data_IF_277206584934
#
_entry.id   IF_277206584934
#
_cell.length_a   1.000
_cell.length_b   1.000
_cell.length_c   1.000
_cell.angle_alpha   90.00
_cell.angle_beta   90.00
_cell.angle_gamma   90.00
#
_symmetry.space_group_name_H-M   'P 1'
#
loop_
_entity.id
_entity.type
_entity.pdbx_description
1 polymer ?
#
# COMPACT_ATOMS: atom_id res chain seq x y z
N UNK A 1 -6.58 22.64 22.89
CA UNK A 1 -7.06 21.46 22.81
C UNK A 1 -5.97 20.66 22.25
N UNK A 2 -5.50 19.55 22.42
CA UNK A 2 -4.28 18.64 21.94
C UNK A 2 -5.34 17.86 20.96
N UNK A 3 -5.20 17.30 19.76
CA UNK A 3 -5.48 16.41 18.20
C UNK A 3 -6.03 15.43 19.26
N UNK A 4 -4.98 14.29 19.67
CA UNK A 4 -5.60 13.01 20.30
C UNK A 4 -4.40 13.11 21.51
N UNK A 5 -4.55 11.85 22.01
CA UNK A 5 -3.80 11.67 23.79
C UNK A 5 -3.84 9.82 23.44
N UNK A 6 -2.70 9.10 23.97
CA UNK A 6 -2.98 8.11 23.49
C UNK A 6 -1.55 7.47 24.77
N UNK A 7 -2.38 6.81 25.55
CA UNK A 7 -1.80 5.36 26.56
C UNK A 7 -0.67 4.93 26.14
N UNK A 8 0.76 4.45 25.54
CA UNK A 8 1.84 3.39 25.59
C UNK A 8 1.80 2.70 26.43
N UNK A 9 2.02 1.59 26.03
CA UNK A 9 2.34 0.20 27.17
C UNK A 9 3.60 0.27 28.16
N UNK A 10 4.55 1.01 27.76
CA UNK A 10 5.47 1.75 28.76
C UNK A 10 5.02 3.13 29.77
N UNK A 11 3.31 3.34 29.49
CA UNK A 11 2.95 4.51 30.86
C UNK A 11 3.12 5.53 30.25
N UNK A 12 4.49 6.00 29.29
CA UNK A 12 3.69 7.29 28.45
C UNK A 12 2.73 7.94 28.01
N UNK A 13 2.87 8.97 27.88
CA UNK A 13 1.60 9.53 27.05
C UNK A 13 1.96 10.43 25.31
N UNK A 14 1.41 9.77 24.71
CA UNK A 14 1.62 9.96 23.23
C UNK A 14 0.93 10.80 22.97
N UNK A 15 1.15 12.34 21.99
CA UNK A 15 0.31 13.48 22.52
C UNK A 15 0.35 13.94 20.98
N UNK A 16 -0.77 13.72 20.39
CA UNK A 16 -0.57 14.70 18.73
C UNK A 16 -1.32 16.31 18.98
N UNK A 17 -0.69 17.08 18.14
CA UNK A 17 -0.60 18.41 18.33
C UNK A 17 -1.07 18.91 17.03
N UNK A 18 -2.20 19.91 17.48
CA UNK A 18 -3.02 20.61 15.35
C UNK A 18 -2.25 21.97 15.40
N UNK A 19 -1.07 22.33 16.15
CA UNK A 19 -0.63 23.55 15.41
C UNK A 19 0.93 23.94 16.25
N UNK A 20 1.52 24.50 15.67
CA UNK A 20 3.24 25.05 16.04
C UNK A 20 3.13 25.54 17.11
N UNK A 21 2.20 26.25 17.47
CA UNK A 21 2.37 27.21 18.35
C UNK A 21 2.18 26.54 19.91
N UNK A 22 1.04 25.67 19.90
CA UNK A 22 0.50 23.95 20.90
C UNK A 22 1.86 23.53 21.16
N UNK A 23 2.85 22.88 20.35
CA UNK A 23 3.42 22.06 20.01
C UNK A 23 5.11 22.55 20.96
N UNK A 24 5.08 24.61 20.73
CA UNK A 24 6.38 25.29 21.65
C UNK A 24 5.76 25.58 23.07
N UNK A 25 4.14 25.17 23.28
CA UNK A 25 4.10 25.26 24.72
C UNK A 25 4.12 24.18 25.35
N UNK A 26 3.50 23.18 24.90
CA UNK A 26 3.59 21.61 25.32
C UNK A 26 5.21 21.16 25.73
N UNK A 27 6.43 21.33 24.70
CA UNK A 27 7.89 20.92 25.10
C UNK A 27 8.20 21.69 26.18
N UNK A 28 7.86 23.03 26.60
CA UNK A 28 8.30 23.87 28.02
C UNK A 28 7.29 22.71 29.44
N UNK A 29 6.40 22.10 29.17
CA UNK A 29 5.77 21.58 30.04
C UNK A 29 6.74 20.77 31.37
N UNK A 30 7.05 21.59 32.49
CA UNK A 30 7.30 20.41 33.44
C UNK A 30 6.89 19.81 34.83
N UNK A 31 5.54 20.04 34.66
CA UNK A 31 4.46 19.30 35.70
C UNK A 31 2.55 19.18 35.02
N UNK A 32 2.40 18.24 35.05
CA UNK A 32 0.79 18.25 34.68
C UNK A 32 0.22 18.32 36.08
N UNK A 33 -0.35 19.53 36.72
CA UNK A 33 -1.15 19.51 37.65
C UNK A 33 0.03 19.32 39.06
N UNK A 34 -0.08 18.12 39.92
CA UNK A 34 1.15 18.21 41.12
C UNK A 34 2.00 17.21 40.69
N UNK A 35 1.86 16.23 39.14
CA UNK A 35 2.73 15.41 38.68
C UNK A 35 3.60 15.51 38.17
N UNK A 36 4.68 15.25 38.09
CA UNK A 36 6.39 16.12 37.61
C UNK A 36 6.22 15.17 36.29
N UNK A 37 6.42 15.99 34.90
CA UNK A 37 6.37 15.41 33.52
C UNK A 37 7.79 16.20 32.82
N UNK A 38 7.94 15.01 31.86
CA UNK A 38 9.20 15.57 30.37
C UNK A 38 8.24 14.98 29.47
N UNK A 39 8.94 16.48 28.90
CA UNK A 39 8.36 16.15 27.35
C UNK A 39 9.42 16.04 26.39
N UNK A 40 9.45 15.07 25.42
CA UNK A 40 9.95 15.41 24.03
C UNK A 40 9.37 15.31 22.91
N UNK A 41 10.10 15.10 21.54
CA UNK A 41 9.17 15.38 20.04
C UNK A 41 9.29 13.18 20.59
N UNK A 42 8.19 13.12 19.44
CA UNK A 42 8.29 11.57 19.36
C UNK A 42 9.37 11.55 18.39
N UNK A 43 10.52 10.51 18.79
CA UNK A 43 12.05 10.22 17.44
C UNK A 43 11.51 9.55 15.99
N UNK A 44 10.42 9.24 16.03
CA UNK A 44 9.86 8.94 14.34
C UNK A 44 8.69 9.42 13.64
N UNK A 45 7.69 9.84 14.69
CA UNK A 45 6.55 10.36 13.84
C UNK A 45 6.37 11.32 13.76
N UNK A 46 7.94 12.45 13.70
CA UNK A 46 8.02 13.82 13.02
C UNK A 46 8.83 14.15 12.06
N UNK A 47 8.77 12.80 11.76
CA UNK A 47 9.78 12.22 10.14
C UNK A 47 9.31 11.35 9.49
N UNK A 48 9.41 11.77 7.71
CA UNK A 48 8.96 11.12 6.86
C UNK A 48 9.78 10.40 5.92
N UNK A 49 10.30 9.67 5.39
CA UNK A 49 11.23 8.88 4.62
C UNK A 49 10.52 8.86 2.97
N UNK A 50 11.67 9.61 2.30
CA UNK A 50 10.95 9.71 0.56
C UNK A 50 12.53 9.11 0.05
N UNK A 51 12.19 8.36 -1.18
CA UNK A 51 13.29 8.48 -2.65
C UNK A 51 12.96 8.90 -3.77
N UNK A 52 14.13 9.37 -4.09
CA UNK A 52 14.64 9.89 -5.12
C UNK A 52 15.24 9.15 -6.67
N UNK A 53 15.31 9.37 -7.35
CA UNK A 53 15.77 8.33 -8.13
C UNK A 53 16.52 9.32 -9.31
N UNK A 54 18.25 9.56 -9.27
CA UNK A 54 19.08 10.78 -10.07
C UNK A 54 20.54 10.18 -9.91
N UNK A 55 20.43 10.02 -11.84
CA UNK A 55 21.24 9.40 -11.93
C UNK A 55 23.10 10.04 -11.95
N UNK A 56 22.99 11.78 -11.88
CA UNK A 56 23.88 12.83 -11.37
C UNK A 56 24.65 12.49 -10.65
N UNK A 57 23.51 12.11 -9.34
CA UNK A 57 23.86 12.57 -7.88
C UNK A 57 25.14 10.76 -7.42
N UNK A 58 24.82 9.93 -8.25
CA UNK A 58 25.41 8.69 -8.22
C UNK A 58 26.92 8.63 -7.87
N UNK A 59 27.67 9.87 -7.95
CA UNK A 59 29.19 9.95 -8.04
C UNK A 59 29.52 11.08 -7.26
N UNK A 60 28.49 12.04 -6.50
CA UNK A 60 28.71 13.29 -5.49
C UNK A 60 28.44 12.28 -4.49
N UNK A 61 29.56 12.72 -3.53
CA UNK A 61 29.96 12.52 -1.94
C UNK A 61 28.88 12.40 -1.20
N UNK A 62 28.13 11.78 -0.51
CA UNK A 62 27.04 12.09 0.66
C UNK A 62 26.75 13.39 1.38
N UNK A 63 27.90 13.49 1.79
CA UNK A 63 27.95 14.82 2.55
C UNK A 63 27.95 16.14 1.58
N UNK A 64 27.95 16.33 0.52
CA UNK A 64 27.60 17.28 -0.52
C UNK A 64 26.29 17.11 -0.96
N UNK A 65 25.57 15.82 -1.33
CA UNK A 65 24.29 15.76 -1.20
C UNK A 65 23.61 16.18 -0.09
N UNK A 66 24.14 15.12 0.96
CA UNK A 66 23.21 15.96 2.63
C UNK A 66 23.00 17.70 2.37
N UNK A 67 24.34 18.13 1.82
CA UNK A 67 24.47 19.56 2.15
C UNK A 67 23.81 20.27 1.38
N UNK A 68 23.43 20.19 0.09
CA UNK A 68 22.23 20.39 -0.96
C UNK A 68 20.47 20.03 -0.44
N UNK A 69 20.52 19.02 0.35
CA UNK A 69 19.08 19.24 0.50
C UNK A 69 18.79 19.25 1.90
N UNK A 70 19.66 19.81 2.56
CA UNK A 70 19.67 19.98 3.99
C UNK A 70 18.75 21.45 4.23
N UNK A 71 18.85 23.23 3.04
CA UNK A 71 17.76 24.03 3.46
C UNK A 71 16.54 23.48 3.00
N UNK A 72 16.02 21.90 2.22
CA UNK A 72 14.75 21.43 2.06
C UNK A 72 14.26 20.64 2.93
N UNK A 73 14.81 20.55 4.62
CA UNK A 73 14.14 20.07 5.87
C UNK A 73 15.02 18.76 5.47
N UNK A 74 16.18 18.14 5.31
CA UNK A 74 16.44 16.85 4.88
C UNK A 74 17.67 16.85 5.71
N UNK A 75 17.45 16.37 6.83
CA UNK A 75 18.39 16.28 8.16
C UNK A 75 19.39 14.84 7.72
N UNK A 76 19.23 14.02 6.79
CA UNK A 76 19.76 12.23 6.60
C UNK A 76 19.33 12.00 5.17
N UNK A 77 20.90 11.55 4.85
CA UNK A 77 20.30 11.05 3.21
C UNK A 77 21.61 9.70 3.36
N UNK A 78 20.74 8.46 2.73
CA UNK A 78 21.22 7.06 2.67
C UNK A 78 21.23 7.07 1.20
N UNK A 79 22.03 6.54 0.58
CA UNK A 79 22.00 5.51 -0.64
C UNK A 79 21.55 4.12 -0.81
N UNK A 80 20.84 3.74 -1.43
CA UNK A 80 20.65 2.42 -1.61
C UNK A 80 21.92 1.90 -2.38
N UNK A 81 22.12 0.34 -1.48
CA UNK A 81 23.38 0.07 -2.15
C UNK A 81 22.54 -1.55 -2.67
N UNK A 82 23.24 -1.91 -4.24
CA UNK A 82 23.01 -3.18 -4.07
C UNK A 82 24.23 -3.94 -3.60
N UNK A 83 24.03 -5.35 -3.86
CA UNK A 83 25.50 -6.20 -3.78
C UNK A 83 25.16 -7.09 -5.19
N UNK A 84 26.44 -6.69 -5.97
CA UNK A 84 27.07 -7.39 -6.98
C UNK A 84 28.31 -7.87 -6.96
N UNK A 85 28.55 -9.22 -7.32
CA UNK A 85 29.68 -10.05 -7.13
C UNK A 85 30.00 -9.91 -5.66
N UNK A 86 29.80 -10.32 -4.23
CA UNK A 86 30.17 -10.09 -3.32
C UNK A 86 30.04 -8.39 -2.85
N UNK A 87 30.41 -7.34 -3.86
CA UNK A 87 30.88 -5.83 -3.44
C UNK A 87 29.72 -5.22 -3.30
N UNK A 88 29.48 -4.32 -2.66
CA UNK A 88 28.26 -3.25 -2.24
C UNK A 88 28.53 -2.22 -3.10
N UNK A 89 27.97 -2.20 -3.92
CA UNK A 89 27.67 -1.12 -5.26
C UNK A 89 26.50 -0.16 -4.85
N UNK A 90 26.94 1.50 -5.08
CA UNK A 90 25.54 2.51 -4.90
C UNK A 90 24.69 2.61 -5.66
N UNK A 91 23.82 2.93 -5.75
CA UNK A 91 22.73 3.01 -6.84
C UNK A 91 22.67 4.54 -6.97
N UNK A 92 21.87 4.50 -7.73
CA UNK A 92 21.12 6.70 -8.36
C UNK A 92 20.04 6.52 -7.07
N UNK A 93 19.82 5.50 -6.77
CA UNK A 93 18.40 5.74 -5.67
C UNK A 93 18.56 6.31 -3.99
N UNK A 94 17.84 7.33 -3.84
CA UNK A 94 18.67 7.85 -2.15
C UNK A 94 17.63 7.88 -1.63
N UNK A 95 17.73 7.65 -0.10
CA UNK A 95 16.59 7.80 0.93
C UNK A 95 16.82 9.08 1.73
N UNK A 96 15.82 10.05 1.52
CA UNK A 96 16.09 11.67 1.80
C UNK A 96 14.97 10.94 3.21
N UNK A 97 15.59 11.11 4.57
CA UNK A 97 14.57 11.64 5.33
C UNK A 97 13.93 12.90 5.70
N UNK A 98 13.00 13.47 5.75
CA UNK A 98 12.26 14.89 5.94
C UNK A 98 12.65 15.31 7.31
N UNK A 99 12.33 16.26 8.01
CA UNK A 99 12.10 16.94 9.46
C UNK A 99 10.67 17.21 9.56
N UNK A 100 9.44 16.38 8.56
CA UNK A 100 8.04 16.41 8.47
C UNK A 100 7.77 15.19 8.70
N UNK A 101 6.69 14.79 9.26
CA UNK A 101 5.14 13.92 9.39
C UNK A 101 4.81 13.63 7.44
N UNK A 102 4.92 14.76 6.81
CA UNK A 102 4.22 14.76 5.36
C UNK A 102 5.37 14.59 4.58
N UNK A 103 5.48 13.86 3.48
CA UNK A 103 6.95 13.71 2.43
C UNK A 103 6.05 15.01 1.53
N UNK A 104 6.99 15.63 1.07
CA UNK A 104 6.83 16.02 -0.16
C UNK A 104 6.31 15.83 -1.25
N UNK A 105 6.22 16.17 -2.49
CA UNK A 105 5.56 15.58 -3.91
C UNK A 105 7.05 15.65 -4.75
N UNK A 106 8.02 16.71 -4.29
CA UNK A 106 9.01 16.63 -5.30
C UNK A 106 10.42 17.64 -4.43
N UNK A 107 11.33 17.16 -4.62
CA UNK A 107 12.76 18.16 -3.94
C UNK A 107 13.29 19.03 -5.32
N UNK A 108 14.70 19.67 -4.94
CA UNK A 108 15.10 19.77 -6.03
C UNK A 108 17.11 20.12 -5.67
N UNK A 109 17.64 19.12 -6.96
CA UNK A 109 19.10 19.23 -6.72
C UNK A 109 19.51 20.21 -8.02
N UNK A 110 20.15 20.75 -7.46
CA UNK A 110 20.75 22.43 -8.13
C UNK A 110 18.71 22.66 -9.33
N UNK A 111 19.40 22.72 -10.43
CA UNK A 111 17.94 23.21 -11.38
C UNK A 111 17.11 21.88 -11.61
N UNK A 112 17.41 20.57 -11.37
CA UNK A 112 17.06 19.61 -11.34
C UNK A 112 15.67 19.06 -10.08
N UNK A 113 14.56 19.09 -11.09
CA UNK A 113 13.47 18.82 -10.39
C UNK A 113 13.14 17.26 -10.18
N UNK A 114 13.47 16.68 -8.84
CA UNK A 114 13.18 15.30 -8.55
C UNK A 114 12.00 14.41 -7.81
N UNK A 115 11.29 14.24 -8.21
CA UNK A 115 9.66 13.24 -8.01
C UNK A 115 10.34 12.95 -6.66
N UNK A 116 9.84 13.19 -5.15
CA UNK A 116 10.00 12.35 -4.29
C UNK A 116 8.60 11.28 -4.37
N UNK A 117 9.11 9.84 -3.77
CA UNK A 117 8.06 8.58 -3.79
C UNK A 117 8.08 8.57 -2.48
N UNK A 118 7.22 8.34 -1.42
CA UNK A 118 7.50 7.80 -0.35
C UNK A 118 8.70 6.31 -0.48
N UNK A 119 9.33 6.54 1.21
CA UNK A 119 10.14 5.29 1.68
C UNK A 119 9.38 4.53 2.17
N UNK A 120 9.05 2.85 1.29
CA UNK A 120 8.32 1.93 2.00
C UNK A 120 9.28 0.75 2.60
N UNK A 121 9.54 0.54 4.11
CA UNK A 121 10.40 -0.20 4.68
C UNK A 121 9.77 -1.94 3.96
N UNK A 122 10.86 -2.37 3.47
CA UNK A 122 10.36 -3.87 3.08
C UNK A 122 10.52 -4.66 4.06
N UNK A 123 10.06 -5.76 4.36
CA UNK A 123 9.60 -6.51 5.76
C UNK A 123 11.60 -6.75 6.15
N UNK A 124 11.62 -6.83 6.95
CA UNK A 124 12.67 -6.84 7.70
C UNK A 124 13.09 -8.03 8.22
N UNK A 125 13.60 -8.94 7.44
CA UNK A 125 14.09 -10.03 7.51
C UNK A 125 15.46 -10.09 8.62
N UNK A 126 15.65 -11.23 9.62
CA UNK A 126 16.38 -11.43 10.76
C UNK A 126 17.51 -12.03 10.11
N UNK A 127 18.85 -11.66 9.95
CA UNK A 127 20.08 -12.30 8.99
C UNK A 127 20.27 -13.64 10.18
N UNK A 128 20.18 -13.53 11.38
CA UNK A 128 21.03 -14.83 12.60
C UNK A 128 19.41 -15.91 12.39
N UNK A 129 18.09 -15.47 12.21
CA UNK A 129 17.11 -16.69 12.64
C UNK A 129 16.21 -16.50 11.01
N UNK A 130 16.41 -15.91 9.96
CA UNK A 130 15.62 -15.91 8.87
C UNK A 130 13.97 -15.93 8.95
N UNK A 131 13.67 -15.17 10.17
CA UNK A 131 12.44 -14.94 10.28
C UNK A 131 12.33 -13.20 10.12
N UNK A 132 11.10 -13.34 9.87
CA UNK A 132 10.47 -11.40 9.19
C UNK A 132 10.11 -11.26 11.24
N UNK A 133 10.48 -9.27 10.55
CA UNK A 133 9.70 -9.37 12.08
C UNK A 133 10.58 -8.35 13.33
N UNK A 134 12.14 -8.59 12.94
CA UNK A 134 12.82 -7.94 13.82
C UNK A 134 14.36 -7.80 13.54
N UNK A 135 15.17 -7.40 13.94
CA UNK A 135 16.76 -6.79 13.16
C UNK A 135 17.24 -8.19 14.32
N UNK A 136 18.79 -8.18 13.31
CA UNK A 136 19.78 -8.98 14.55
C UNK A 136 20.69 -8.34 15.79
N UNK A 137 19.43 -7.37 16.07
CA UNK A 137 19.86 -6.51 17.59
C UNK A 137 18.82 -7.16 18.52
N UNK A 138 17.86 -7.69 18.11
CA UNK A 138 16.76 -7.99 18.60
C UNK A 138 16.51 -9.34 18.84
N UNK A 139 17.02 -9.82 18.12
CA UNK A 139 17.80 -11.96 18.08
C UNK A 139 17.70 -12.12 19.40
N UNK A 140 16.85 -13.10 20.41
CA UNK A 140 16.98 -13.72 20.98
C UNK A 140 16.93 -15.61 20.87
N UNK A 141 17.29 -15.80 19.73
CA UNK A 141 17.02 -17.09 19.59
C UNK A 141 18.48 -18.09 19.18
N UNK A 142 17.80 -19.11 18.28
CA UNK A 142 19.20 -20.14 17.29
C UNK A 142 19.17 -19.38 16.37
N UNK A 143 20.75 -19.52 16.06
CA UNK A 143 21.35 -19.22 14.48
C UNK A 143 20.52 -20.15 13.62
N UNK A 144 20.02 -19.91 12.69
CA UNK A 144 19.29 -20.55 11.66
C UNK A 144 20.19 -20.31 9.94
N UNK A 145 20.63 -21.88 9.64
CA UNK A 145 20.87 -21.28 7.86
C UNK A 145 20.10 -20.87 6.97
N UNK A 146 20.81 -19.57 6.42
CA UNK A 146 19.74 -19.18 5.19
C UNK A 146 19.46 -20.09 3.83
N UNK A 147 20.29 -20.97 3.78
CA UNK A 147 20.22 -21.99 2.70
C UNK A 147 19.45 -23.21 3.12
N UNK A 148 19.95 -23.58 3.64
CA UNK A 148 18.75 -25.35 4.44
C UNK A 148 17.80 -24.97 5.48
N UNK A 149 17.81 -24.05 6.30
CA UNK A 149 16.41 -23.52 7.32
C UNK A 149 17.47 -24.70 8.61
N UNK A 150 18.55 -25.24 8.61
CA UNK A 150 18.79 -25.58 10.10
C UNK A 150 19.41 -24.61 11.14
N UNK A 151 18.88 -25.28 12.26
CA UNK A 151 19.95 -23.91 13.21
C UNK A 151 21.57 -24.91 13.60
N UNK A 152 21.86 -23.91 14.10
CA UNK A 152 23.57 -24.25 14.65
C UNK A 152 24.71 -23.80 13.86
N UNK A 153 24.52 -23.26 12.26
CA UNK A 153 25.38 -22.49 11.29
C UNK A 153 25.04 -21.53 10.59
N UNK A 154 25.55 -20.73 9.86
CA UNK A 154 25.32 -19.74 8.81
C UNK A 154 25.61 -20.31 7.60
N UNK A 155 25.19 -19.54 6.28
CA UNK A 155 25.15 -20.38 5.43
C UNK A 155 26.33 -20.04 4.42
N UNK A 156 27.24 -19.63 4.94
CA UNK A 156 28.40 -19.17 4.09
C UNK A 156 29.05 -20.72 3.15
N UNK A 157 29.67 -21.17 4.26
CA UNK A 157 29.80 -22.72 3.92
C UNK A 157 28.98 -23.95 3.51
N UNK A 158 27.79 -23.44 3.59
CA UNK A 158 26.55 -24.56 3.76
C UNK A 158 25.74 -25.31 1.97
N UNK A 159 26.65 -26.50 2.22
CA UNK A 159 26.43 -27.51 0.78
C UNK A 159 25.12 -28.25 0.83
N UNK A 160 24.27 -28.07 1.82
CA UNK A 160 22.93 -28.76 2.11
C UNK A 160 21.84 -28.47 1.35
N UNK A 161 21.33 -28.51 0.77
CA UNK A 161 19.70 -28.42 -0.52
C UNK A 161 19.14 -27.43 0.42
N UNK A 162 18.82 -26.28 -0.52
CA UNK A 162 18.18 -25.08 -0.27
C UNK A 162 16.94 -25.60 0.90
N UNK A 163 16.09 -24.79 1.26
CA UNK A 163 15.28 -24.76 1.66
C UNK A 163 14.89 -23.03 3.09
N UNK A 164 13.94 -23.06 2.50
CA UNK A 164 13.16 -21.88 2.88
C UNK A 164 12.97 -21.61 4.55
N UNK A 165 13.47 -20.90 5.45
CA UNK A 165 12.91 -20.92 6.57
C UNK A 165 11.46 -20.75 6.89
N UNK A 166 11.02 -20.12 6.23
CA UNK A 166 9.68 -19.51 6.48
C UNK A 166 8.26 -20.42 5.26
N UNK A 167 8.37 -20.05 4.06
CA UNK A 167 7.79 -21.43 3.41
C UNK A 167 8.02 -22.43 2.85
N UNK A 168 9.10 -23.03 3.34
CA UNK A 168 9.92 -24.42 3.44
C UNK A 168 9.47 -24.99 2.01
N UNK A 169 9.95 -24.42 0.84
CA UNK A 169 10.17 -24.10 -0.63
C UNK A 169 11.61 -24.62 -0.50
N UNK A 170 11.88 -25.14 -1.90
CA UNK A 170 13.04 -25.55 -2.29
C UNK A 170 14.22 -24.33 -2.78
N UNK A 171 14.34 -23.47 -2.25
CA UNK A 171 14.62 -21.96 -2.39
C UNK A 171 15.70 -21.71 -0.87
N UNK A 172 16.56 -20.54 -1.03
CA UNK A 172 17.15 -19.74 -0.39
C UNK A 172 16.26 -18.83 0.52
N UNK A 173 16.29 -18.74 2.03
CA UNK A 173 15.21 -18.04 3.02
C UNK A 173 15.31 -16.45 2.08
N UNK A 174 16.27 -15.88 1.42
CA UNK A 174 17.04 -14.23 0.66
C UNK A 174 15.99 -14.44 -0.84
N UNK A 175 15.09 -15.78 -1.05
CA UNK A 175 15.10 -15.72 -2.83
C UNK A 175 13.28 -14.44 -2.66
N UNK A 176 13.60 -13.63 -2.97
CA UNK A 176 12.48 -12.54 -3.58
C UNK A 176 10.95 -13.33 -3.77
N UNK A 177 11.25 -14.35 -4.92
CA UNK A 177 10.30 -15.33 -5.18
C UNK A 177 9.36 -15.92 -4.78
N UNK A 178 9.74 -16.10 -2.93
CA UNK A 178 8.71 -16.76 -2.21
C UNK A 178 7.81 -16.24 -1.85
N UNK A 179 6.53 -17.23 -1.77
CA UNK A 179 5.87 -16.92 -1.25
C UNK A 179 5.39 -15.99 -0.04
N UNK A 180 5.97 -16.64 1.09
CA UNK A 180 6.37 -15.91 2.64
C UNK A 180 6.31 -14.43 2.17
N UNK A 181 7.85 -13.97 1.50
CA UNK A 181 8.14 -13.19 1.53
C UNK A 181 7.43 -12.45 0.67
N UNK A 182 6.69 -12.37 -0.04
CA UNK A 182 5.90 -11.91 -0.79
C UNK A 182 4.36 -11.32 -0.05
N UNK A 183 3.87 -12.24 0.87
CA UNK A 183 2.81 -12.05 1.91
C UNK A 183 3.46 -11.50 2.74
N UNK A 184 4.43 -11.20 3.46
CA UNK A 184 4.74 -10.51 4.28
C UNK A 184 4.94 -9.06 3.63
N UNK A 185 5.55 -8.79 2.44
CA UNK A 185 5.63 -7.41 1.58
C UNK A 185 3.85 -6.59 1.59
N UNK A 186 2.83 -7.49 1.19
CA UNK A 186 1.84 -7.01 0.85
C UNK A 186 0.97 -7.24 2.10
N UNK A 187 0.90 -7.78 3.24
CA UNK A 187 0.15 -7.77 4.46
C UNK A 187 0.60 -6.70 5.27
N UNK A 188 -0.47 -5.86 5.64
CA UNK A 188 -0.97 -5.00 6.93
C UNK A 188 -0.32 -5.73 8.15
N UNK A 189 -0.74 -6.86 8.46
CA UNK A 189 -1.07 -7.25 9.75
C UNK A 189 -2.38 -6.42 10.60
N UNK A 190 -2.90 -5.84 10.27
CA UNK A 190 -4.13 -5.51 10.55
C UNK A 190 -4.95 -6.70 11.04
N UNK A 191 -5.39 -6.79 12.22
CA UNK A 191 -6.33 -7.67 12.81
C UNK A 191 -7.35 -6.84 12.91
N UNK A 192 -8.80 -7.26 13.30
CA UNK A 192 -9.78 -7.24 13.92
C UNK A 192 -10.12 -6.18 15.28
N UNK A 193 -9.33 -6.61 16.07
CA UNK A 193 -9.77 -5.60 16.97
C UNK A 193 -8.51 -4.21 17.00
N UNK A 194 -7.29 -3.76 15.77
CA UNK A 194 -7.35 -2.66 15.34
C UNK A 194 -7.85 -1.91 14.30
N UNK A 195 -8.48 -0.54 15.16
CA UNK A 195 -9.07 0.04 14.14
C UNK A 195 -8.10 1.02 12.87
N UNK A 196 -8.94 0.89 11.85
CA UNK A 196 -7.76 1.59 10.49
C UNK A 196 -8.61 2.87 10.46
N UNK A 197 -8.12 4.18 11.45
CA UNK A 197 -8.53 5.23 10.76
C UNK A 197 -7.41 6.32 10.08
N UNK A 198 -8.02 6.90 8.81
CA UNK A 198 -7.57 7.52 7.91
C UNK A 198 -8.22 8.35 7.97
N UNK A 199 -7.74 9.65 8.39
CA UNK A 199 -8.14 11.48 8.28
C UNK A 199 -8.70 11.49 6.72
N UNK A 200 -10.16 12.00 7.19
CA UNK A 200 -11.32 12.63 5.59
C UNK A 200 -12.01 11.18 5.40
N UNK A 201 -11.51 10.16 6.21
CA UNK A 201 -12.12 9.14 5.34
C UNK A 201 -12.59 8.01 6.20
N UNK A 202 -14.26 7.70 5.77
CA UNK A 202 -14.58 6.68 6.50
C UNK A 202 -13.88 5.25 6.00
N UNK A 203 -13.84 4.33 6.70
CA UNK A 203 -13.38 2.84 6.89
C UNK A 203 -14.44 1.64 7.08
N UNK A 204 -14.52 0.70 5.60
CA UNK A 204 -15.35 -0.47 5.84
C UNK A 204 -14.28 -1.50 5.42
N UNK A 205 -14.57 -2.70 6.21
CA UNK A 205 -13.18 -3.95 5.84
C UNK A 205 -14.13 -4.84 6.42
N UNK A 206 -13.23 -5.96 5.93
CA UNK A 206 -13.97 -7.08 6.23
C UNK A 206 -12.24 -8.00 6.48
N UNK A 207 -11.74 -8.13 7.53
CA UNK A 207 -10.19 -9.14 7.86
C UNK A 207 -10.29 -10.78 7.77
N UNK A 208 -9.18 -11.43 7.40
CA UNK A 208 -9.22 -12.79 6.92
C UNK A 208 -9.56 -13.90 8.35
N UNK A 209 -10.39 -14.67 8.01
CA UNK A 209 -10.46 -15.25 9.56
C UNK A 209 -9.63 -16.43 9.20
N UNK A 210 -7.99 -16.66 9.28
CA UNK A 210 -7.73 -17.26 9.36
C UNK A 210 -6.74 -17.66 10.98
N UNK A 211 -6.95 -18.42 11.49
CA UNK A 211 -6.85 -18.61 13.31
C UNK A 211 -5.33 -18.04 13.43
N UNK A 212 -4.81 -17.77 14.60
CA UNK A 212 -4.10 -17.59 14.96
C UNK A 212 -2.98 -16.44 14.48
N UNK A 213 -2.51 -16.42 12.86
CA UNK A 213 -1.94 -16.21 12.02
C UNK A 213 -2.67 -14.46 11.01
N UNK A 214 -3.79 -13.90 11.52
CA UNK A 214 -4.06 -13.42 10.84
C UNK A 214 -3.65 -11.86 9.88
N UNK A 215 -3.80 -12.15 8.67
CA UNK A 215 -3.23 -11.75 7.49
C UNK A 215 -3.89 -11.69 6.13
N UNK A 216 -4.61 -10.68 5.72
CA UNK A 216 -5.48 -10.69 4.59
C UNK A 216 -6.96 -9.91 4.76
N UNK A 217 -7.10 -9.00 3.26
CA UNK A 217 -8.70 -8.57 3.87
C UNK A 217 -8.90 -7.91 2.83
N UNK A 218 -10.01 -7.40 2.83
CA UNK A 218 -10.96 -6.17 2.07
C UNK A 218 -10.94 -4.77 2.47
N UNK A 219 -10.95 -3.57 2.01
CA UNK A 219 -11.15 -2.86 2.66
C UNK A 219 -11.71 -1.52 1.70
N UNK A 220 -12.50 -0.56 2.14
CA UNK A 220 -13.11 0.13 1.21
C UNK A 220 -13.14 1.49 2.00
N UNK A 221 -12.18 2.79 1.60
CA UNK A 221 -12.26 3.90 2.18
C UNK A 221 -12.93 4.94 1.36
N UNK A 222 -13.97 5.57 2.44
CA UNK A 222 -14.28 6.72 1.53
C UNK A 222 -14.48 8.06 1.56
N UNK A 223 -14.01 8.66 1.20
CA UNK A 223 -13.95 10.91 1.62
C UNK A 223 -14.54 11.30 2.45
N UNK A 224 -14.66 11.62 3.44
CA UNK A 224 -15.61 12.11 4.25
C UNK A 224 -16.55 13.35 2.96
N UNK A 225 -16.39 13.75 2.53
CA UNK A 225 -16.44 14.60 1.53
C UNK A 225 -17.94 13.72 0.15
N UNK A 226 -17.97 12.53 0.74
CA UNK A 226 -19.09 12.00 -0.17
C UNK A 226 -20.06 11.02 0.64
N UNK A 227 -21.01 11.58 1.34
CA UNK A 227 -22.28 10.49 2.40
C UNK A 227 -22.04 9.30 1.17
N UNK A 228 -21.47 8.28 2.67
CA UNK A 228 -21.32 7.22 2.11
C UNK A 228 -21.99 6.12 3.63
N UNK A 229 -22.65 4.97 3.13
CA UNK A 229 -23.05 4.55 3.97
C UNK A 229 -22.62 2.92 3.53
N UNK A 230 -22.16 2.02 4.46
CA UNK A 230 -21.65 0.26 4.65
C UNK A 230 -23.12 -0.14 4.08
N UNK A 231 -23.15 -1.20 2.98
CA UNK A 231 -23.87 -2.02 2.51
C UNK A 231 -23.34 -3.29 3.60
N UNK A 232 -24.16 -4.31 4.39
CA UNK A 232 -24.25 -5.64 5.01
C UNK A 232 -24.29 -6.50 3.99
N UNK A 233 -23.19 -7.27 3.91
CA UNK A 233 -23.00 -8.33 2.59
C UNK A 233 -23.30 -10.00 3.75
N UNK A 234 -24.26 -10.74 3.17
CA UNK A 234 -24.16 -11.85 3.49
C UNK A 234 -23.20 -12.94 2.80
N UNK A 235 -22.46 -13.11 2.95
CA UNK A 235 -21.16 -14.01 1.91
C UNK A 235 -20.22 -14.07 2.71
N UNK A 236 -19.64 -15.72 2.15
CA UNK A 236 -18.47 -16.06 2.47
C UNK A 236 -17.42 -15.59 1.98
N UNK A 237 -17.35 -15.16 0.50
CA UNK A 237 -16.42 -14.38 0.15
C UNK A 237 -15.25 -13.04 1.02
N UNK A 238 -14.51 -12.77 0.75
CA UNK A 238 -13.76 -11.65 1.74
C UNK A 238 -14.21 -10.63 0.14
N UNK A 239 -15.62 -10.43 0.63
CA UNK A 239 -16.06 -8.64 -0.19
C UNK A 239 -16.50 -7.58 1.15
N UNK A 240 -16.67 -6.56 0.60
CA UNK A 240 -17.06 -5.55 1.49
C UNK A 240 -17.89 -4.49 0.49
N UNK A 241 -19.05 -3.85 0.93
CA UNK A 241 -19.64 -3.09 0.13
C UNK A 241 -20.13 -1.65 0.16
N UNK A 242 -20.03 -0.73 -0.22
CA UNK A 242 -20.58 0.64 0.08
C UNK A 242 -21.45 1.55 -0.68
N UNK A 243 -22.38 2.15 -0.09
CA UNK A 243 -23.13 2.46 -1.58
C UNK A 243 -22.88 4.43 -0.93
N UNK A 244 -22.55 5.16 -2.16
CA UNK A 244 -21.37 6.64 -2.23
C UNK A 244 -22.42 7.38 -3.10
N UNK A 245 -22.82 8.24 -2.34
CA UNK A 245 -23.52 9.17 -3.35
C UNK A 245 -22.67 10.37 -3.89
N UNK A 246 -22.11 10.32 -4.96
CA UNK A 246 -21.21 11.03 -5.89
C UNK A 246 -22.16 12.34 -6.41
N UNK A 247 -21.86 12.02 -8.01
CA UNK A 247 -22.86 12.39 -8.91
C UNK A 247 -24.19 12.04 -8.79
N UNK A 248 -24.04 10.43 -8.76
CA UNK A 248 -25.55 9.71 -8.69
C UNK A 248 -25.20 8.89 -7.23
N UNK A 249 -26.28 7.53 -7.00
CA UNK A 249 -25.85 6.63 -5.61
C UNK A 249 -25.55 5.50 -6.57
N UNK A 250 -24.35 5.24 -5.90
CA UNK A 250 -23.50 4.21 -6.48
C UNK A 250 -22.90 3.18 -5.48
N UNK A 251 -23.25 1.90 -6.07
CA UNK A 251 -22.66 0.90 -4.67
C UNK A 251 -21.72 0.35 -5.03
N UNK A 252 -20.66 0.27 -4.32
CA UNK A 252 -18.98 -0.24 -4.24
C UNK A 252 -18.85 -1.29 -3.97
N UNK A 253 -18.87 -2.22 -4.74
CA UNK A 253 -17.96 -3.76 -3.95
C UNK A 253 -16.49 -4.24 -3.93
N UNK A 254 -15.78 -4.05 -3.28
CA UNK A 254 -14.64 -4.95 -3.20
C UNK A 254 -14.16 -6.24 -3.09
N UNK A 255 -13.71 -6.79 -3.30
CA UNK A 255 -13.47 -8.28 -3.32
C UNK A 255 -12.36 -8.72 -3.77
N UNK A 256 -12.03 -9.69 -3.33
CA UNK A 256 -10.56 -10.83 -3.19
C UNK A 256 -11.03 -12.12 -2.87
N UNK A 257 -10.59 -12.39 -4.22
CA UNK A 257 -10.53 -14.26 -4.43
C UNK A 257 -9.43 -15.00 -4.20
N UNK A 258 -9.22 -15.90 -3.03
CA UNK A 258 -7.88 -16.25 -2.97
C UNK A 258 -7.53 -17.07 -4.32
N UNK A 259 -6.46 -17.28 -4.73
CA UNK A 259 -5.56 -18.40 -5.77
C UNK A 259 -5.88 -19.40 -5.86
N UNK A 260 -6.12 -20.01 -4.38
CA UNK A 260 -6.39 -21.32 -4.40
C UNK A 260 -7.58 -21.95 -3.82
N UNK A 261 -8.68 -20.88 -3.55
CA UNK A 261 -10.14 -21.49 -3.17
C UNK A 261 -11.12 -21.76 -4.03
N UNK A 262 -11.42 -23.19 -4.21
CA UNK A 262 -12.95 -23.58 -5.12
C UNK A 262 -13.81 -22.56 -4.38
N UNK A 263 -14.03 -21.94 -5.78
CA UNK A 263 -15.52 -21.08 -5.40
C UNK A 263 -16.55 -21.58 -6.45
N UNK A 264 -17.83 -21.93 -6.04
CA UNK A 264 -18.99 -22.18 -6.69
C UNK A 264 -19.43 -20.48 -7.13
N UNK A 265 -19.87 -21.23 -8.12
CA UNK A 265 -20.78 -20.21 -9.36
C UNK A 265 -21.69 -19.09 -8.49
N UNK A 266 -22.61 -20.13 -7.56
CA UNK A 266 -23.60 -19.32 -6.82
C UNK A 266 -23.37 -18.21 -6.20
N UNK A 267 -22.29 -18.43 -5.36
CA UNK A 267 -21.53 -17.44 -4.32
C UNK A 267 -21.32 -16.54 -4.75
N UNK A 268 -20.64 -16.10 -5.79
CA UNK A 268 -20.43 -14.50 -6.69
C UNK A 268 -21.84 -14.17 -7.25
N UNK A 269 -22.90 -14.85 -7.96
CA UNK A 269 -24.16 -14.40 -8.66
C UNK A 269 -25.02 -14.23 -7.23
N UNK A 270 -25.03 -14.78 -5.81
CA UNK A 270 -25.53 -14.62 -4.69
C UNK A 270 -25.02 -12.71 -4.23
N UNK A 271 -23.55 -13.20 -4.24
CA UNK A 271 -22.98 -11.36 -4.63
C UNK A 271 -23.69 -10.52 -5.00
N UNK A 272 -23.44 -10.64 -6.32
CA UNK A 272 -24.33 -9.20 -7.14
C UNK A 272 -25.73 -8.92 -6.68
N UNK A 273 -26.14 -10.21 -6.43
CA UNK A 273 -27.94 -10.49 -6.29
C UNK A 273 -27.90 -9.50 -5.31
N UNK A 274 -27.19 -9.31 -4.30
CA UNK A 274 -27.04 -8.05 -3.33
C UNK A 274 -26.37 -6.69 -3.44
N UNK A 275 -26.12 -6.51 -4.46
CA UNK A 275 -25.63 -5.20 -4.45
C UNK A 275 -26.42 -4.25 -5.60
N UNK A 276 -27.34 -3.15 -5.14
CA UNK A 276 -28.47 -2.78 -5.67
C UNK A 276 -27.51 -1.93 -6.77
N UNK A 277 -28.13 -1.77 -8.04
CA UNK A 277 -27.55 -1.03 -9.44
C UNK A 277 -27.78 0.37 -9.04
N UNK A 278 -26.76 1.27 -9.88
CA UNK A 278 -25.72 1.01 -10.28
C UNK A 278 -24.88 0.20 -9.48
N UNK A 279 -23.60 -0.65 -10.21
CA UNK A 279 -23.10 -0.91 -9.19
C UNK A 279 -21.71 -1.10 -9.90
N UNK A 280 -20.70 -1.13 -8.92
CA UNK A 280 -19.34 -1.41 -9.25
C UNK A 280 -18.16 -2.68 -8.30
N UNK A 281 -18.12 -3.39 -9.16
CA UNK A 281 -17.13 -4.94 -8.17
C UNK A 281 -15.60 -4.72 -8.69
N UNK A 282 -15.06 -4.35 -8.13
CA UNK A 282 -13.48 -4.11 -8.16
C UNK A 282 -12.93 -5.12 -7.04
N UNK A 283 -11.45 -5.44 -7.95
CA UNK A 283 -10.92 -6.16 -7.07
C UNK A 283 -9.89 -7.54 -7.32
N UNK A 284 -8.89 -7.91 -6.76
CA UNK A 284 -8.23 -9.22 -7.30
C UNK A 284 -8.97 -10.17 -7.16
N UNK A 285 -9.05 -10.91 -8.50
CA UNK A 285 -9.91 -12.35 -8.71
C UNK A 285 -9.36 -13.35 -8.59
N UNK A 286 -8.08 -13.33 -8.78
CA UNK A 286 -7.06 -14.38 -8.95
C UNK A 286 -7.29 -15.10 -10.78
N UNK A 287 -7.84 -14.81 -11.52
CA UNK A 287 -8.30 -15.80 -12.85
C UNK A 287 -7.57 -14.80 -13.91
N UNK A 288 -7.06 -16.12 -14.47
CA UNK A 288 -5.97 -15.89 -15.81
C UNK A 288 -7.22 -15.43 -17.34
N UNK A 289 -7.68 -14.37 -18.15
CA UNK A 289 -8.96 -14.82 -18.78
C UNK A 289 -7.94 -13.84 -20.14
N UNK A 290 -8.39 -14.12 -21.34
CA UNK A 290 -7.79 -13.49 -22.94
C UNK A 290 -8.71 -12.19 -22.46
N UNK A 291 -10.42 -12.21 -22.08
CA UNK A 291 -10.69 -10.88 -21.82
C UNK A 291 -10.31 -9.58 -21.31
N UNK A 292 -9.18 -9.95 -20.13
CA UNK A 292 -8.28 -8.85 -19.72
C UNK A 292 -7.23 -9.33 -19.90
N UNK A 293 -6.76 -9.41 -21.31
CA UNK A 293 -5.45 -9.75 -21.73
C UNK A 293 -4.19 -10.57 -21.03
N UNK A 294 -4.65 -11.25 -20.43
CA UNK A 294 -3.83 -12.58 -20.35
C UNK A 294 -3.54 -13.59 -21.46
N UNK A 295 -2.38 -13.87 -21.67
CA UNK A 295 -2.29 -14.84 -22.91
C UNK A 295 -3.00 -16.38 -22.87
N UNK A 296 -3.22 -16.86 -21.21
CA UNK A 296 -3.87 -18.03 -20.88
C UNK A 296 -5.01 -17.95 -20.46
N UNK A 297 -6.23 -18.36 -20.51
CA UNK A 297 -7.32 -18.52 -19.36
C UNK A 297 -7.38 -19.78 -18.90
N UNK A 298 -7.28 -19.66 -17.84
CA UNK A 298 -7.14 -20.40 -16.64
C UNK A 298 -9.09 -20.59 -16.25
N UNK A 299 -9.00 -21.67 -15.33
CA UNK A 299 -10.26 -22.41 -15.18
C UNK A 299 -11.14 -21.49 -13.99
N UNK A 300 -10.65 -20.48 -13.25
CA UNK A 300 -10.86 -19.75 -12.13
C UNK A 300 -11.38 -18.00 -13.57
N UNK A 301 -10.39 -18.17 -14.61
CA UNK A 301 -10.76 -16.84 -15.99
C UNK A 301 -11.90 -17.68 -16.34
N UNK A 302 -12.48 -18.44 -17.09
CA UNK A 302 -13.71 -18.81 -17.09
C UNK A 302 -14.50 -19.26 -16.33
N UNK A 303 -14.63 -19.10 -15.59
CA UNK A 303 -15.55 -19.17 -14.23
C UNK A 303 -15.90 -17.54 -14.39
N UNK A 304 -15.35 -16.97 -14.19
CA UNK A 304 -15.31 -15.22 -14.30
C UNK A 304 -15.91 -14.64 -15.37
N UNK A 305 -15.58 -15.06 -16.80
CA UNK A 305 -16.25 -14.81 -17.78
C UNK A 305 -17.49 -15.29 -18.21
N UNK A 306 -18.07 -16.48 -17.49
CA UNK A 306 -19.45 -16.71 -17.68
C UNK A 306 -19.70 -16.18 -16.56
N UNK A 307 -19.57 -15.78 -15.19
CA UNK A 307 -20.07 -15.01 -14.05
C UNK A 307 -20.73 -13.55 -15.16
N UNK A 308 -19.33 -12.84 -15.68
CA UNK A 308 -20.26 -11.66 -16.51
C UNK A 308 -20.87 -12.06 -17.53
N UNK A 309 -21.21 -12.93 -18.12
CA UNK A 309 -21.99 -13.12 -19.20
C UNK A 309 -23.33 -13.30 -18.59
N UNK A 310 -23.12 -13.89 -18.34
CA UNK A 310 -24.42 -15.27 -17.56
C UNK A 310 -25.53 -13.39 -16.51
N UNK A 311 -24.61 -12.74 -15.98
CA UNK A 311 -25.41 -12.07 -15.21
C UNK A 311 -25.46 -10.29 -15.92
N UNK A 312 -25.07 -10.34 -17.67
CA UNK A 312 -25.20 -9.29 -18.20
C UNK A 312 -23.98 -8.15 -17.69
N UNK A 313 -22.97 -8.23 -16.78
CA UNK A 313 -22.02 -7.01 -16.49
C UNK A 313 -20.82 -7.38 -17.85
N UNK A 314 -20.66 -5.58 -17.29
CA UNK A 314 -19.73 -5.24 -17.94
C UNK A 314 -18.35 -5.07 -17.75
N UNK A 315 -17.33 -5.56 -18.50
CA UNK A 315 -15.35 -5.47 -17.69
C UNK A 315 -15.14 -4.05 -18.48
N UNK A 316 -14.62 -3.41 -17.58
CA UNK A 316 -14.11 -2.03 -17.50
C UNK A 316 -12.59 -1.94 -18.46
N UNK A 317 -11.60 -3.48 -17.96
CA UNK A 317 -10.44 -3.29 -18.31
C UNK A 317 -10.45 -3.79 -19.65
N UNK A 318 -9.66 -2.97 -20.41
CA UNK A 318 -9.52 -2.59 -22.06
C UNK A 318 -8.16 -3.41 -22.12
N UNK A 319 -7.68 -3.91 -23.20
CA UNK A 319 -6.50 -4.14 -23.81
C UNK A 319 -5.88 -3.41 -24.06
N UNK A 320 -5.36 -2.24 -23.30
CA UNK A 320 -4.59 -1.04 -23.36
C UNK A 320 -3.69 -1.56 -22.94
N UNK A 321 -2.04 -1.94 -23.20
CA UNK A 321 -0.84 -1.97 -23.02
C UNK A 321 0.02 -0.80 -22.52
N UNK A 322 -0.11 -0.66 -21.78
CA UNK A 322 0.25 0.45 -20.95
C UNK A 322 1.40 0.36 -20.25
N UNK A 323 2.87 0.49 -21.39
CA UNK A 323 4.41 0.73 -20.86
C UNK A 323 4.89 -0.65 -20.26
N UNK A 324 6.10 -1.13 -20.87
CA UNK A 324 6.96 -2.17 -20.87
C UNK A 324 7.94 -1.91 -19.67
N UNK A 325 8.23 -3.01 -19.04
CA UNK A 325 9.05 -3.83 -17.84
C UNK A 325 9.64 -4.97 -19.30
N UNK A 326 11.12 -4.83 -18.85
CA UNK A 326 11.87 -6.40 -19.21
C UNK A 326 12.62 -6.35 -17.79
N UNK A 327 12.42 -7.77 -17.79
CA UNK A 327 12.77 -8.80 -18.12
C UNK A 327 12.31 -9.85 -17.52
N UNK A 328 10.80 -9.93 -17.40
CA UNK A 328 10.21 -11.20 -16.92
C UNK A 328 8.05 -10.78 -18.14
N UNK A 329 8.21 -11.13 -19.45
CA UNK A 329 7.29 -10.77 -19.52
C UNK A 329 6.11 -11.24 -19.47
N UNK A 330 5.31 -11.23 -18.42
CA UNK A 330 4.08 -11.73 -18.42
C UNK A 330 3.20 -10.49 -17.89
N UNK A 331 2.56 -9.43 -18.22
CA UNK A 331 1.50 -8.93 -17.57
C UNK A 331 0.18 -10.23 -16.90
N UNK A 332 0.29 -10.01 -15.84
CA UNK A 332 -1.45 -10.81 -15.70
C UNK A 332 -2.30 -10.04 -15.41
N UNK A 333 -3.23 -9.24 -15.59
CA UNK A 333 -4.28 -8.63 -15.10
C UNK A 333 -5.31 -9.40 -14.27
N UNK A 334 -4.89 -10.06 -12.85
CA UNK A 334 -5.58 -10.43 -11.81
C UNK A 334 -6.40 -9.37 -11.29
N UNK A 335 -6.42 -8.51 -11.43
CA UNK A 335 -7.47 -7.16 -10.27
C UNK A 335 -8.60 -6.82 -12.07
N UNK A 336 -9.54 -7.43 -11.22
CA UNK A 336 -10.47 -6.37 -12.40
C UNK A 336 -11.54 -5.10 -12.20
N UNK A 337 -11.90 -4.41 -12.73
CA UNK A 337 -13.68 -4.24 -12.62
C UNK A 337 -14.16 -3.94 -13.48
N UNK A 338 -15.49 -4.10 -12.84
CA UNK A 338 -16.77 -4.63 -13.59
C UNK A 338 -18.17 -4.13 -12.94
N UNK A 339 -18.60 -3.35 -13.91
CA UNK A 339 -19.75 -2.42 -13.64
C UNK A 339 -21.11 -3.12 -14.04
N UNK A 340 -22.07 -2.34 -13.58
CA UNK A 340 -23.58 -2.97 -14.00
C UNK A 340 -23.41 -2.14 -15.45
N UNK A 341 -24.57 -2.54 -17.03
CA UNK A 341 -23.95 -1.63 -17.66
C UNK A 341 -24.74 -0.65 -18.10
N UNK A 342 -25.28 -0.08 -16.93
CA UNK A 342 -25.91 1.34 -16.96
C UNK A 342 -24.54 1.94 -16.40
N UNK A 343 -23.56 2.09 -15.47
CA UNK A 343 -22.64 2.36 -15.34
C UNK A 343 -21.32 2.54 -16.78
N UNK A 344 -21.33 1.52 -17.58
CA UNK A 344 -20.66 1.19 -18.68
C UNK A 344 -20.15 3.02 -19.25
N UNK A 345 -21.05 3.15 -19.96
CA UNK A 345 -20.52 4.37 -20.75
C UNK A 345 -20.69 5.99 -19.83
N UNK A 346 -20.52 5.75 -18.83
CA UNK A 346 -20.14 7.14 -18.14
C UNK A 346 -18.81 6.49 -17.06
N UNK A 347 -18.20 5.91 -16.95
CA UNK A 347 -16.46 5.40 -16.52
C UNK A 347 -15.59 5.59 -17.87
N UNK A 348 -14.37 6.27 -17.57
CA UNK A 348 -13.03 6.19 -17.78
C UNK A 348 -12.54 5.24 -17.29
N UNK A 349 -11.57 3.81 -18.10
CA UNK A 349 -10.98 3.11 -17.08
C UNK A 349 -9.48 3.03 -17.63
N UNK A 350 -8.16 2.92 -16.29
CA UNK A 350 -6.87 3.70 -16.63
C UNK A 350 -6.30 2.62 -16.03
N UNK A 351 -5.21 1.83 -15.67
CA UNK A 351 -4.29 1.38 -15.16
C UNK A 351 -3.15 2.55 -15.06
N UNK A 352 -3.24 2.72 -13.74
CA UNK A 352 -1.51 3.88 -13.09
C UNK A 352 -0.55 3.29 -13.19
N UNK A 353 0.45 4.07 -13.40
CA UNK A 353 1.97 3.72 -14.26
C UNK A 353 2.96 3.44 -12.62
N UNK A 354 2.59 3.55 -11.31
CA UNK A 354 3.32 3.27 -10.72
C UNK A 354 2.65 2.34 -9.96
N UNK A 355 3.57 1.41 -9.44
CA UNK A 355 2.82 0.05 -8.59
C UNK A 355 3.12 0.56 -7.14
N UNK A 356 3.74 1.88 -6.32
CA UNK A 356 3.62 2.34 -4.77
C UNK A 356 4.10 1.29 -4.47
N UNK A 357 5.34 0.07 -5.10
CA UNK A 357 5.80 -1.33 -4.02
C UNK A 357 5.03 -2.19 -4.01
N UNK A 358 3.73 -2.10 -4.19
CA UNK A 358 3.00 -3.18 -4.47
C UNK A 358 3.66 -4.40 -5.82
N UNK A 359 2.88 -5.20 -6.00
CA UNK A 359 3.28 -5.92 -7.24
C UNK A 359 1.61 -5.94 -8.28
N UNK A 360 1.08 -5.21 -7.86
CA UNK A 360 -0.10 -5.31 -8.70
C UNK A 360 -0.25 -3.44 -8.94
N UNK A 361 -0.66 -3.21 -10.10
CA UNK A 361 -0.72 -1.92 -10.68
C UNK A 361 -2.64 -1.29 -10.27
N UNK A 362 -2.35 0.17 -9.84
CA UNK A 362 -3.60 0.38 -9.48
C UNK A 362 -4.63 0.65 -10.73
N UNK A 363 -5.78 -0.12 -10.68
CA UNK A 363 -6.77 0.21 -11.34
C UNK A 363 -7.60 1.56 -10.90
N UNK A 364 -7.61 2.94 -11.43
CA UNK A 364 -8.54 3.81 -11.80
C UNK A 364 -9.71 4.04 -12.61
N UNK A 365 -11.13 4.55 -12.31
CA UNK A 365 -12.22 4.27 -12.43
C UNK A 365 -12.29 5.66 -12.31
N UNK A 366 -13.04 6.62 -13.57
CA UNK A 366 -13.23 7.63 -13.18
C UNK A 366 -14.61 7.93 -13.84
N UNK A 367 -15.15 9.30 -13.59
CA UNK A 367 -16.60 9.77 -14.29
C UNK A 367 -15.80 9.51 -15.47
N UNK A 368 -16.26 9.48 -16.87
CA UNK A 368 -16.12 10.42 -17.86
C UNK A 368 -17.09 11.75 -17.92
N UNK A 369 -15.77 12.57 -18.43
CA UNK A 369 -16.13 14.09 -18.55
C UNK A 369 -17.00 14.24 -19.53
N UNK A 370 -18.55 13.84 -19.18
CA UNK A 370 -19.73 14.40 -20.45
C UNK A 370 -19.38 15.93 -20.11
N UNK A 371 -18.73 16.75 -21.08
CA UNK A 371 -19.27 18.19 -21.12
C UNK A 371 -20.38 18.87 -20.74
N UNK A 372 -19.73 19.70 -19.31
CA UNK A 372 -20.77 20.49 -18.14
C UNK A 372 -20.84 21.01 -17.10
N UNK A 373 -19.36 20.61 -16.99
CA UNK A 373 -19.01 21.49 -15.38
C UNK A 373 -19.33 23.08 -15.67
N UNK A 374 -20.56 23.15 -15.55
CA UNK A 374 -20.79 25.29 -14.96
C UNK A 374 -19.55 25.55 -14.63
N UNK A 375 -18.43 25.99 -15.33
CA UNK A 375 -17.11 26.92 -14.26
C UNK A 375 -18.14 28.05 -14.54
N UNK A 376 -18.51 28.18 -12.73
CA UNK A 376 -18.82 28.90 -12.28
C UNK A 376 -17.62 30.23 -12.39
N UNK A 377 -17.86 31.22 -13.09
CA UNK A 377 -16.29 32.76 -13.18
C UNK A 377 -16.18 32.94 -11.66
N UNK A 378 -14.66 33.02 -11.84
CA UNK A 378 -14.45 33.36 -10.20
C UNK A 378 -15.12 34.40 -10.33
N UNK A 379 -15.04 34.39 -8.64
CA UNK A 379 -16.20 35.38 -7.99
C UNK A 379 -14.63 36.32 -7.37
N UNK A 380 -14.23 36.70 -8.54
CA UNK A 380 -13.01 38.16 -7.48
C UNK A 380 -13.97 38.91 -6.42
N UNK A 381 -13.10 39.21 -4.69
CA UNK A 381 -13.88 40.03 -4.10
C UNK A 381 -12.87 41.55 -4.62
N UNK A 382 -13.70 42.11 -5.42
CA UNK A 382 -12.80 43.32 -5.73
C UNK A 382 -12.54 44.51 -4.52
N UNK A 383 -13.55 44.14 -3.18
CA UNK A 383 -13.13 44.74 -1.81
C UNK A 383 -12.08 44.34 -1.11
N UNK A 384 -11.41 42.88 -1.94
CA UNK A 384 -10.07 42.81 -1.59
C UNK A 384 -8.37 43.00 -2.17
N UNK A 385 -8.56 43.58 -3.45
CA UNK A 385 -7.80 43.05 -4.65
C UNK A 385 -6.97 44.51 -3.87
N UNK A 386 -5.78 44.64 -3.61
CA UNK A 386 -4.68 45.86 -3.23
C UNK A 386 -3.84 45.85 -4.43
#
# INVERSE_FOLDING_TARGET
MTKSRRKRRSGDLLIEIATRKQAQQIIQLKSLDTILVTVSTHATLNSSKGVISCGELLHVRMEEVLKGFQPQGVPHVQCIKIRQNGQLIDTKHLILTFNSPKIPNSVRAGYIKLTVRPYILIPLLCVKCQRFGHSKASFRGTLTCASCAETGHDSSDCTASEKCVSCKGSHTSFCRSCSAWKFEKEETFLTSNIPLKIRGYNSVRKDAATGANHSGGVCILTSDLYPSSPLPLHTSLQAVAVQIHAQTLVTVCSVYLPPHDVISHHVLDNLIEQLPAPFLLLGDFNGHGALWGSDVTNSRGRQIVHFISNNCLCLLNNNEKIYLNEPIRTFHSLDLAICSPTLMPLLDFTVGSDLYNSDHFPLIVSYADSGGMIQYPPRYLFQRAD
#
